data_IF_991471149085
#
_entry.id   IF_991471149085
#
_cell.length_a   1.000
_cell.length_b   1.000
_cell.length_c   1.000
_cell.angle_alpha   90.00
_cell.angle_beta   90.00
_cell.angle_gamma   90.00
#
_symmetry.space_group_name_H-M   'P 1'
#
loop_
_entity.id
_entity.type
_entity.pdbx_description
1 polymer ?
#
# COMPACT_ATOMS: atom_id res chain seq x y z
N UNK A 1 -50.85 -26.59 52.01
CA UNK A 1 -49.60 -27.61 52.16
C UNK A 1 -47.77 -27.26 50.89
N UNK A 2 -47.22 -28.08 51.40
CA UNK A 2 -46.15 -28.01 50.67
C UNK A 2 -45.91 -26.63 49.01
N UNK A 3 -44.89 -26.20 49.11
CA UNK A 3 -43.52 -26.30 49.12
C UNK A 3 -43.35 -26.52 47.37
N UNK A 4 -42.66 -25.92 46.61
CA UNK A 4 -41.60 -25.85 45.60
C UNK A 4 -40.65 -25.03 45.94
N UNK A 5 -39.37 -24.52 46.31
CA UNK A 5 -38.54 -23.40 46.01
C UNK A 5 -38.26 -24.37 44.85
N UNK A 6 -37.80 -23.30 43.49
CA UNK A 6 -37.28 -23.20 42.06
C UNK A 6 -36.33 -21.66 42.33
N UNK A 7 -35.33 -21.96 42.81
CA UNK A 7 -34.02 -20.66 42.79
C UNK A 7 -34.22 -21.03 41.11
N UNK A 8 -33.92 -20.16 40.01
CA UNK A 8 -33.62 -19.79 39.08
C UNK A 8 -32.75 -18.26 39.04
N UNK A 9 -31.47 -18.22 39.46
CA UNK A 9 -30.79 -16.77 39.58
C UNK A 9 -30.09 -16.78 38.21
N UNK A 10 -30.84 -16.60 36.78
CA UNK A 10 -30.15 -16.23 35.81
C UNK A 10 -30.13 -14.96 35.34
N UNK A 11 -28.78 -14.18 35.94
CA UNK A 11 -28.27 -13.07 34.98
C UNK A 11 -28.34 -12.97 33.80
N UNK A 12 -29.16 -12.27 33.48
CA UNK A 12 -29.30 -11.49 32.51
C UNK A 12 -28.72 -10.10 32.35
N UNK A 13 -27.27 -9.97 32.85
CA UNK A 13 -26.77 -9.19 32.82
C UNK A 13 -26.70 -8.64 31.01
N UNK A 14 -27.39 -8.20 30.45
CA UNK A 14 -27.50 -8.24 28.89
C UNK A 14 -26.02 -7.57 28.61
N UNK A 15 -25.04 -8.08 28.47
CA UNK A 15 -23.83 -7.85 27.68
C UNK A 15 -24.40 -6.88 26.79
N UNK A 16 -23.90 -5.78 27.09
CA UNK A 16 -23.60 -4.60 25.85
C UNK A 16 -22.38 -5.18 24.86
N UNK A 17 -22.92 -6.67 24.23
CA UNK A 17 -22.20 -6.66 22.48
C UNK A 17 -22.72 -6.26 21.69
N UNK A 18 -22.41 -4.81 21.82
CA UNK A 18 -22.16 -3.94 20.47
C UNK A 18 -20.78 -4.71 20.28
N UNK A 19 -21.25 -5.39 19.12
CA UNK A 19 -20.50 -5.95 18.33
C UNK A 19 -19.53 -4.62 17.48
N UNK A 20 -18.29 -4.63 18.04
CA UNK A 20 -17.22 -3.53 17.52
C UNK A 20 -17.29 -4.29 15.80
N UNK A 21 -18.17 -3.98 15.28
CA UNK A 21 -17.90 -3.89 13.80
C UNK A 21 -16.74 -3.13 13.71
N UNK A 22 -15.37 -3.74 13.79
CA UNK A 22 -14.52 -2.80 13.35
C UNK A 22 -14.38 -2.76 11.97
N UNK A 23 -14.91 -1.66 11.83
CA UNK A 23 -15.36 -0.83 10.37
C UNK A 23 -14.49 -1.45 9.43
N UNK A 24 -15.40 -2.13 8.62
CA UNK A 24 -14.74 -2.01 7.37
C UNK A 24 -14.06 -0.73 6.62
N UNK A 25 -12.67 -0.88 6.66
CA UNK A 25 -12.24 0.41 5.78
C UNK A 25 -13.15 1.08 4.94
N UNK A 26 -13.02 2.50 5.32
CA UNK A 26 -13.97 3.18 4.02
C UNK A 26 -12.94 3.47 3.10
N UNK A 27 -12.98 2.94 2.03
CA UNK A 27 -12.38 2.97 0.94
C UNK A 27 -12.29 1.54 0.20
N UNK A 28 -12.45 1.75 -1.17
CA UNK A 28 -12.07 0.17 -2.25
C UNK A 28 -10.28 0.22 -2.23
N UNK A 29 -10.27 -0.80 -2.50
CA UNK A 29 -8.88 -1.27 -2.79
C UNK A 29 -8.05 -0.59 -4.72
N UNK A 30 -7.01 -0.52 -4.36
CA UNK A 30 -6.54 0.30 -5.87
C UNK A 30 -5.36 0.21 -5.84
N UNK A 31 -4.94 -0.24 -6.90
CA UNK A 31 -3.45 0.14 -7.51
C UNK A 31 -2.79 1.24 -7.36
N UNK A 32 -1.63 1.73 -7.76
CA UNK A 32 -0.91 2.57 -7.92
C UNK A 32 0.14 2.48 -8.78
N UNK A 33 0.03 2.86 -9.80
CA UNK A 33 0.21 2.26 -10.91
C UNK A 33 1.64 3.72 -11.81
N UNK A 34 2.77 3.15 -12.29
CA UNK A 34 3.53 4.35 -12.57
C UNK A 34 2.93 4.48 -14.45
N UNK A 35 2.51 5.92 -14.41
CA UNK A 35 1.93 5.84 -16.08
C UNK A 35 2.87 5.81 -17.01
N UNK A 36 4.20 5.66 -17.00
CA UNK A 36 5.14 4.98 -17.90
C UNK A 36 5.35 3.08 -18.09
N UNK A 37 5.08 3.19 -19.25
CA UNK A 37 4.86 1.19 -19.25
C UNK A 37 6.41 0.97 -18.85
N UNK A 38 7.21 2.10 -19.23
CA UNK A 38 8.56 1.16 -19.35
C UNK A 38 9.20 0.05 -20.72
N UNK A 39 9.38 -1.02 -19.37
CA UNK A 39 9.87 -2.12 -20.40
C UNK A 39 9.03 -3.31 -20.57
N UNK A 40 7.42 -3.17 -19.39
CA UNK A 40 6.69 -4.04 -19.60
C UNK A 40 5.38 -3.60 -19.99
N UNK A 41 4.28 -3.97 -21.00
CA UNK A 41 3.40 -3.63 -21.61
C UNK A 41 1.97 -3.82 -20.54
N UNK A 42 2.32 -4.29 -19.40
CA UNK A 42 1.65 -4.60 -18.08
C UNK A 42 1.44 -3.12 -17.49
N UNK A 43 2.56 -1.95 -17.10
CA UNK A 43 3.31 -1.36 -16.24
C UNK A 43 3.72 -1.69 -15.24
N UNK A 44 4.11 -1.02 -14.39
CA UNK A 44 4.79 -1.45 -13.06
C UNK A 44 3.84 -0.76 -11.95
N UNK A 45 2.96 -1.44 -10.88
CA UNK A 45 3.05 -1.14 -9.91
C UNK A 45 3.98 -1.27 -8.55
N UNK A 46 3.14 0.14 -7.45
CA UNK A 46 3.64 -0.56 -6.60
C UNK A 46 2.92 -1.49 -5.55
N UNK A 47 4.09 -2.58 -5.15
CA UNK A 47 4.45 -4.14 -4.55
C UNK A 47 5.09 -4.09 -3.44
N UNK A 48 4.56 -4.97 -2.30
CA UNK A 48 5.05 -5.69 -1.42
C UNK A 48 6.32 -6.56 -1.75
N UNK A 49 7.43 -7.32 -1.71
CA UNK A 49 8.22 -8.15 -2.05
C UNK A 49 7.67 -9.25 -1.66
N UNK A 50 7.32 -10.11 -2.11
CA UNK A 50 6.90 -11.80 -2.06
C UNK A 50 5.61 -11.95 -3.15
N UNK A 51 4.37 -12.65 -2.57
CA UNK A 51 3.65 -13.11 -3.00
C UNK A 51 2.09 -13.32 -2.66
N UNK A 52 1.23 -12.22 -3.39
CA UNK A 52 0.14 -11.98 -2.66
C UNK A 52 -0.21 -12.07 -0.85
N UNK A 53 -0.79 -12.38 -0.58
CA UNK A 53 -1.08 -12.25 0.95
C UNK A 53 0.25 -12.79 1.99
N UNK A 54 1.07 -14.23 1.05
CA UNK A 54 2.47 -14.58 1.79
C UNK A 54 3.66 -12.93 1.58
N UNK A 55 2.72 -11.80 1.18
CA UNK A 55 4.22 -11.17 0.95
C UNK A 55 5.20 -11.16 2.36
N UNK A 56 6.38 -10.29 2.32
CA UNK A 56 7.04 -10.42 3.30
C UNK A 56 7.55 -8.76 3.57
N UNK A 57 6.81 -8.50 4.46
CA UNK A 57 7.00 -6.98 4.85
C UNK A 57 8.20 -6.37 5.26
N UNK A 58 9.62 -7.60 5.78
CA UNK A 58 10.57 -6.88 6.13
C UNK A 58 11.25 -6.95 5.07
N UNK A 59 11.42 -7.19 4.09
CA UNK A 59 11.80 -7.14 2.01
C UNK A 59 11.63 -5.60 1.66
N UNK A 60 10.75 -5.25 2.43
CA UNK A 60 10.43 -3.56 2.09
C UNK A 60 9.48 -3.55 0.38
N UNK A 61 9.36 -2.48 -0.34
CA UNK A 61 8.62 -2.02 -1.34
C UNK A 61 9.12 -2.20 -2.63
N UNK A 62 8.87 -2.62 -3.84
CA UNK A 62 9.37 -2.74 -4.94
C UNK A 62 7.75 -1.89 -5.93
N UNK A 63 8.93 -1.55 -7.24
CA UNK A 63 8.17 -1.38 -8.36
C UNK A 63 8.00 -2.88 -9.29
N UNK A 64 6.67 -3.58 -9.55
CA UNK A 64 6.43 -4.52 -10.29
C UNK A 64 5.38 -4.55 -10.83
N UNK A 65 5.78 -5.59 -12.16
CA UNK A 65 4.44 -5.50 -13.30
C UNK A 65 3.08 -6.08 -12.46
N UNK A 66 2.09 -4.82 -12.84
CA UNK A 66 0.58 -4.68 -12.58
C UNK A 66 0.07 -6.33 -12.01
N UNK A 67 -0.50 -6.48 -11.40
CA UNK A 67 -1.64 -7.55 -11.34
C UNK A 67 -3.34 -7.51 -12.02
N UNK A 68 -3.45 -6.19 -12.31
CA UNK A 68 -4.82 -5.72 -12.94
C UNK A 68 -5.57 -6.46 -13.68
N UNK A 69 -4.31 -7.48 -14.52
CA UNK A 69 -5.28 -8.31 -15.85
C UNK A 69 -6.08 -9.57 -15.45
N UNK A 70 -5.23 -9.70 -14.02
CA UNK A 70 -5.86 -10.73 -13.08
C UNK A 70 -7.29 -10.58 -13.12
N UNK A 71 -7.88 -9.55 -12.84
CA UNK A 71 -9.22 -9.35 -12.54
C UNK A 71 -9.47 -8.65 -11.09
N UNK A 72 -8.40 -8.92 -10.41
CA UNK A 72 -8.65 -8.32 -9.28
C UNK A 72 -7.57 -7.92 -8.38
N UNK A 73 -7.62 -6.84 -7.51
CA UNK A 73 -6.51 -6.19 -6.91
C UNK A 73 -5.77 -6.70 -5.79
N UNK A 74 -4.45 -7.38 -6.32
CA UNK A 74 -4.10 -8.63 -5.41
C UNK A 74 -3.41 -7.37 -4.17
N UNK A 75 -3.62 -8.31 -3.15
CA UNK A 75 -3.37 -7.80 -1.84
C UNK A 75 -1.93 -7.07 -1.64
N UNK A 76 -0.94 -7.82 -2.09
CA UNK A 76 0.59 -7.09 -1.96
C UNK A 76 0.68 -5.58 -2.89
N UNK A 77 -0.25 -5.20 -4.11
CA UNK A 77 -0.33 -4.27 -4.69
C UNK A 77 -1.62 -3.17 -4.46
N UNK A 78 -2.63 -3.58 -3.24
CA UNK A 78 -4.08 -2.55 -2.71
C UNK A 78 -3.45 -1.82 -1.97
N UNK A 79 -4.05 -0.65 -2.11
CA UNK A 79 -3.75 0.46 -1.34
C UNK A 79 -5.19 0.83 -0.64
N UNK A 80 -5.53 1.80 0.22
CA UNK A 80 -6.62 1.94 0.43
C UNK A 80 -7.10 3.29 -0.11
N UNK A 81 -7.97 3.87 -1.12
CA UNK A 81 -8.45 4.73 -2.24
C UNK A 81 -8.60 6.17 -0.83
N UNK A 82 -9.15 5.98 0.28
CA UNK A 82 -9.74 7.05 1.44
C UNK A 82 -8.58 7.08 1.86
N UNK A 83 -7.62 6.19 2.29
CA UNK A 83 -7.07 6.55 3.10
C UNK A 83 -5.18 7.34 2.08
N UNK A 84 -5.37 7.07 0.79
CA UNK A 84 -4.73 7.90 0.11
C UNK A 84 -4.87 9.36 -0.24
N UNK A 85 -6.20 9.58 0.33
CA UNK A 85 -7.01 10.97 0.13
C UNK A 85 -6.63 11.58 1.31
N UNK A 86 -6.06 11.08 2.67
CA UNK A 86 -5.66 11.52 3.77
C UNK A 86 -4.31 11.13 3.76
N UNK A 87 -3.40 11.88 2.92
CA UNK A 87 -2.03 11.48 2.82
C UNK A 87 -1.26 10.00 3.39
N UNK A 88 -2.00 8.83 3.05
CA UNK A 88 -1.67 8.01 4.43
C UNK A 88 -1.57 6.74 3.15
N UNK A 89 -0.40 6.03 2.45
CA UNK A 89 -0.64 5.28 2.22
C UNK A 89 -0.48 3.78 2.28
N UNK A 90 -1.37 3.12 3.01
CA UNK A 90 -1.49 1.76 3.78
C UNK A 90 -2.24 0.83 2.67
N UNK A 91 -1.14 -0.23 3.04
CA UNK A 91 -1.43 -1.62 2.61
C UNK A 91 -2.45 -2.33 3.28
N UNK A 92 -3.81 -2.34 3.30
CA UNK A 92 -4.70 -2.60 4.12
C UNK A 92 -4.69 -4.37 4.43
N UNK A 93 -4.45 -5.55 3.58
CA UNK A 93 -3.93 -6.35 3.77
C UNK A 93 -3.40 -6.83 4.59
N UNK A 94 -2.17 -5.75 5.25
CA UNK A 94 -0.49 -6.39 5.77
C UNK A 94 -1.01 -5.17 6.59
N UNK A 95 -1.83 -4.08 7.13
CA UNK A 95 -1.80 -3.35 8.16
C UNK A 95 -0.46 -2.46 8.32
N UNK A 96 0.22 -2.15 6.98
CA UNK A 96 1.32 -1.46 6.96
C UNK A 96 1.55 -0.42 6.18
N UNK A 97 2.24 0.87 6.32
CA UNK A 97 1.91 1.84 5.93
C UNK A 97 3.69 2.47 4.99
N UNK A 98 3.56 2.60 4.05
CA UNK A 98 5.01 3.31 3.57
C UNK A 98 5.42 3.69 3.91
N UNK A 99 6.74 4.09 3.98
CA UNK A 99 7.53 5.07 5.43
C UNK A 99 8.84 5.14 4.15
N UNK A 100 9.58 6.74 4.51
CA UNK A 100 10.64 6.88 4.08
C UNK A 100 11.60 6.30 4.98
N UNK A 101 12.78 5.84 4.32
CA UNK A 101 13.85 5.84 5.71
C UNK A 101 14.51 6.61 6.07
N UNK A 102 15.39 7.99 4.99
CA UNK A 102 15.52 9.14 5.77
C UNK A 102 14.45 10.31 5.23
N UNK A 103 14.72 11.71 5.26
CA UNK A 103 14.42 12.97 4.61
C UNK A 103 15.48 13.55 3.45
N UNK A 104 16.33 12.46 3.11
CA UNK A 104 17.18 12.76 2.27
C UNK A 104 16.94 11.89 0.73
N UNK A 105 17.55 12.66 -0.77
CA UNK A 105 17.39 12.08 -1.36
C UNK A 105 18.02 10.46 -1.89
N UNK A 106 17.94 9.99 -2.83
CA UNK A 106 18.52 8.65 -3.02
C UNK A 106 17.76 7.35 -1.65
N UNK A 107 17.08 7.95 -0.83
CA UNK A 107 16.58 7.06 0.34
C UNK A 107 15.79 6.33 -0.32
N UNK A 108 15.88 4.57 0.54
CA UNK A 108 14.64 3.36 0.27
C UNK A 108 13.52 3.61 1.01
N UNK A 109 12.65 3.32 0.37
CA UNK A 109 10.91 2.67 1.07
C UNK A 109 11.21 1.76 1.59
N UNK A 110 10.56 1.82 2.74
CA UNK A 110 10.34 0.90 4.21
C UNK A 110 9.13 0.56 4.32
N UNK A 111 8.26 -0.59 5.05
CA UNK A 111 6.97 -0.67 5.27
C UNK A 111 7.27 -0.76 6.90
N UNK A 112 6.13 -0.56 7.59
CA UNK A 112 5.89 0.35 9.08
C UNK A 112 4.83 0.14 9.78
N UNK A 113 4.42 -0.50 10.71
CA UNK A 113 3.15 -0.80 11.83
C UNK A 113 2.81 1.63 11.31
N UNK A 114 1.45 1.58 10.35
CA UNK A 114 0.83 2.78 10.29
C UNK A 114 0.73 4.02 11.59
N UNK A 115 1.80 4.84 12.44
CA UNK A 115 1.98 5.72 12.83
C UNK A 115 1.70 7.24 12.88
N UNK A 116 1.17 7.60 11.36
CA UNK A 116 1.57 8.89 10.79
C UNK A 116 2.49 9.74 10.90
N UNK A 117 3.75 9.15 11.14
CA UNK A 117 5.26 10.11 11.55
C UNK A 117 5.50 10.78 10.31
N UNK A 118 6.34 11.63 10.39
CA UNK A 118 6.51 12.47 9.35
C UNK A 118 7.50 11.65 8.14
N UNK A 119 7.33 10.56 8.21
CA UNK A 119 8.10 9.57 7.16
C UNK A 119 6.84 9.01 6.39
N UNK A 120 6.35 8.74 6.86
CA UNK A 120 4.86 8.27 6.23
C UNK A 120 3.87 9.03 5.46
N UNK A 121 4.22 10.30 5.66
CA UNK A 121 2.83 11.25 5.35
C UNK A 121 3.30 11.38 3.81
N UNK A 122 2.90 10.98 2.87
CA UNK A 122 3.00 11.11 1.23
C UNK A 122 1.77 11.56 0.60
N UNK A 123 2.13 12.69 -0.45
CA UNK A 123 1.17 13.24 -1.00
C UNK A 123 0.89 12.51 -2.54
N UNK A 124 -0.09 11.93 -3.02
CA UNK A 124 -0.04 12.16 -5.05
C UNK A 124 -0.85 13.34 -4.98
N UNK A 125 0.54 14.27 -5.94
CA UNK A 125 -0.09 15.57 -6.80
C UNK A 125 -0.75 15.35 -7.49
N UNK A 126 -0.91 17.17 -8.14
CA UNK A 126 -2.41 17.05 -9.16
C UNK A 126 -1.18 16.68 -10.42
N UNK A 127 0.63 17.11 -10.06
CA UNK A 127 1.14 16.71 -11.00
C UNK A 127 1.35 15.24 -11.85
N UNK A 128 0.59 14.26 -10.56
CA UNK A 128 0.61 13.01 -10.98
C UNK A 128 2.14 12.27 -10.10
N UNK A 129 2.72 13.26 -8.89
CA UNK A 129 4.12 12.78 -8.35
C UNK A 129 3.48 12.65 -6.78
N UNK A 130 4.08 11.35 -6.47
CA UNK A 130 3.99 10.61 -4.75
C UNK A 130 5.28 11.64 -4.24
N UNK A 131 5.04 12.79 -3.52
CA UNK A 131 5.79 13.25 -2.46
C UNK A 131 6.17 13.23 -1.13
N UNK A 132 6.93 13.18 -0.54
CA UNK A 132 6.93 13.12 0.92
C UNK A 132 6.35 14.51 1.29
N UNK A 133 5.84 14.60 2.12
CA UNK A 133 5.37 15.98 2.30
C UNK A 133 6.16 17.01 3.22
N UNK A 134 7.07 16.10 4.29
CA UNK A 134 7.99 16.86 4.91
C UNK A 134 9.37 17.37 3.98
N UNK A 135 9.29 16.82 2.65
CA UNK A 135 10.12 17.35 2.04
C UNK A 135 9.87 17.61 0.86
N UNK A 136 8.83 17.98 -0.11
CA UNK A 136 7.96 17.62 -1.38
C UNK A 136 9.64 18.39 -2.84
N UNK A 137 10.95 18.27 -2.49
CA UNK A 137 11.34 17.96 -3.23
C UNK A 137 12.02 16.54 -3.68
N UNK A 138 11.40 15.71 -3.11
CA UNK A 138 11.44 14.31 -2.76
C UNK A 138 10.31 13.67 -3.64
N UNK A 139 10.24 12.74 -4.35
CA UNK A 139 9.56 11.82 -5.66
C UNK A 139 9.64 10.58 -5.24
N UNK A 140 8.67 9.36 -5.52
CA UNK A 140 9.00 8.41 -5.04
C UNK A 140 9.13 8.32 -6.88
N UNK A 141 10.71 7.51 -6.96
CA UNK A 141 10.88 7.06 -8.50
C UNK A 141 11.23 5.92 -8.87
N UNK A 142 10.74 5.22 -9.75
CA UNK A 142 11.32 3.73 -10.08
C UNK A 142 12.84 4.15 -10.73
N UNK A 143 13.57 2.89 -10.10
CA UNK A 143 14.81 3.00 -10.83
C UNK A 143 15.25 2.89 -12.20
N UNK A 144 15.81 3.45 -12.66
CA UNK A 144 16.38 3.59 -13.88
C UNK A 144 17.03 2.92 -15.20
N UNK A 145 17.90 1.58 -14.14
CA UNK A 145 18.32 0.47 -14.54
C UNK A 145 16.95 -0.20 -15.14
N UNK A 146 17.71 -2.03 -15.56
CA UNK A 146 17.30 -2.61 -16.96
C UNK A 146 16.46 -2.93 -15.35
N UNK A 147 15.13 -3.81 -15.64
CA UNK A 147 14.01 -4.71 -15.08
C UNK A 147 14.76 -5.94 -14.22
N UNK A 148 14.94 -6.26 -13.16
CA UNK A 148 14.87 -7.82 -13.11
C UNK A 148 13.79 -8.54 -13.10
N UNK A 149 14.31 -10.23 -13.71
CA UNK A 149 13.08 -11.04 -13.89
C UNK A 149 12.81 -11.38 -12.83
N UNK A 150 11.26 -11.83 -12.36
CA UNK A 150 10.53 -12.56 -11.02
C UNK A 150 10.66 -13.67 -11.50
N UNK A 151 10.11 -14.46 -10.16
CA UNK A 151 9.72 -15.75 -10.55
C UNK A 151 9.16 -16.44 -11.18
N UNK A 152 7.77 -15.58 -11.58
CA UNK A 152 6.11 -15.90 -11.84
C UNK A 152 6.09 -14.81 -13.13
N UNK A 153 4.53 -15.46 -13.60
CA UNK A 153 4.35 -15.03 -14.52
C UNK A 153 4.39 -15.80 -16.02
N UNK A 154 3.44 -15.66 -16.98
CA UNK A 154 3.70 -16.22 -18.41
C UNK A 154 2.64 -15.12 -19.19
N UNK A 155 3.45 -14.02 -19.84
CA UNK A 155 5.12 -13.59 -19.52
C UNK A 155 5.37 -13.44 -18.45
N UNK A 156 6.50 -13.59 -18.38
CA UNK A 156 7.87 -13.16 -16.86
C UNK A 156 7.46 -11.97 -16.34
N UNK A 157 6.98 -11.79 -14.96
CA UNK A 157 6.95 -10.39 -14.09
C UNK A 157 8.38 -10.22 -14.16
N UNK A 158 8.43 -8.25 -14.12
CA UNK A 158 9.25 -7.79 -14.09
C UNK A 158 9.41 -6.64 -12.65
N UNK A 159 10.56 -6.49 -12.47
CA UNK A 159 10.97 -5.92 -11.12
C UNK A 159 11.89 -4.85 -10.69
N UNK A 160 11.62 -3.60 -10.91
CA UNK A 160 12.84 -2.34 -10.57
C UNK A 160 12.17 -1.88 -8.71
N UNK A 161 13.54 -1.66 -8.60
CA UNK A 161 13.73 -0.77 -7.69
C UNK A 161 13.15 0.85 -6.71
N UNK A 162 12.12 0.65 -5.84
CA UNK A 162 11.76 1.71 -5.53
C UNK A 162 12.92 3.35 -4.73
N UNK A 163 12.82 4.19 -4.72
CA UNK A 163 13.41 5.42 -3.98
C UNK A 163 12.93 6.72 -3.76
N UNK A 164 13.25 7.23 -3.12
CA UNK A 164 12.63 8.95 -2.92
C UNK A 164 14.27 9.50 -3.51
N UNK A 165 14.09 10.21 -5.05
CA UNK A 165 15.06 10.80 -5.62
C UNK A 165 14.10 12.57 -5.84
N UNK A 166 14.97 13.39 -6.26
CA UNK A 166 14.91 14.66 -6.26
C UNK A 166 13.80 14.56 -7.84
N UNK A 167 12.23 15.38 -7.44
CA UNK A 167 11.33 15.24 -8.47
C UNK A 167 12.22 16.24 -9.70
N UNK A 168 12.09 15.79 -10.73
CA UNK A 168 12.54 16.27 -11.90
C UNK A 168 11.42 16.17 -13.15
N UNK A 169 11.63 17.25 -14.28
CA UNK A 169 11.08 17.10 -15.34
C UNK A 169 11.60 15.50 -16.17
N UNK A 170 12.96 15.63 -16.13
CA UNK A 170 13.95 15.00 -17.21
C UNK A 170 13.23 13.17 -16.30
N UNK A 171 13.19 13.03 -15.12
CA UNK A 171 12.49 12.00 -14.58
C UNK A 171 10.57 11.62 -14.76
N UNK A 172 10.72 12.22 -15.27
CA UNK A 172 9.06 12.11 -15.50
C UNK A 172 8.08 10.77 -15.74
N UNK A 173 8.98 9.90 -16.66
CA UNK A 173 8.65 8.67 -16.62
C UNK A 173 8.94 7.98 -16.05
N UNK A 174 9.90 8.03 -14.68
CA UNK A 174 10.02 6.98 -13.57
C UNK A 174 9.20 7.83 -12.52
N UNK A 175 8.41 8.85 -11.94
CA UNK A 175 8.01 9.23 -11.37
C UNK A 175 6.83 9.87 -11.31
N UNK A 176 5.93 9.74 -12.47
CA UNK A 176 4.56 10.04 -12.47
C UNK A 176 3.61 8.78 -11.95
N UNK A 177 2.88 9.00 -11.54
CA UNK A 177 2.02 8.06 -11.01
C UNK A 177 0.44 8.10 -10.66
N UNK A 178 -0.36 7.32 -10.96
CA UNK A 178 -1.93 7.25 -11.09
C UNK A 178 -2.52 6.31 -10.36
N UNK A 179 -4.02 6.08 -9.69
CA UNK A 179 -4.51 5.13 -9.21
C UNK A 179 -5.72 4.98 -9.88
N UNK A 180 -6.12 3.80 -9.86
CA UNK A 180 -6.85 2.68 -10.67
C UNK A 180 -7.39 1.18 -9.47
N UNK A 181 -8.43 1.29 -10.08
CA UNK A 181 -9.64 -0.32 -9.52
C UNK A 181 -9.15 -1.20 -10.36
#
# INVERSE_FOLDING_TARGET
MKNILVIVFTSLLFLLLTKSVWGKTIGDSVEIYLLNKLDDPRGFCIDIKGHKLKAQINKGIQAHTCYSYQGEISPDQGFNSFKLTKNQFILPSFNVCMEASSLTPSTNLRLRKCDRNKLQNFELSNKNKIRLITNRKLCLTVDQGQSKKGGGGSPVHLMRNLSLELCSKSLNSYQTWSVRK
#
